data_IF_887991910978
#
_entry.id   IF_887991910978
#
_cell.length_a   1.000
_cell.length_b   1.000
_cell.length_c   1.000
_cell.angle_alpha   90.00
_cell.angle_beta   90.00
_cell.angle_gamma   90.00
#
_symmetry.space_group_name_H-M   'P 1'
#
loop_
_entity.id
_entity.type
_entity.pdbx_description
1 polymer ?
#
# COMPACT_ATOMS: atom_id res chain seq x y z
N UNK A 1 1.44 -28.55 5.36
CA UNK A 1 1.40 -27.73 3.82
C UNK A 1 0.16 -26.51 4.08
N UNK A 2 0.04 -26.22 4.60
CA UNK A 2 -0.80 -25.21 5.10
C UNK A 2 -0.58 -23.55 5.59
N UNK A 3 1.22 -23.35 5.32
CA UNK A 3 1.83 -21.80 5.40
C UNK A 3 1.99 -20.71 4.42
N UNK A 4 1.72 -21.42 3.41
CA UNK A 4 1.58 -20.56 2.32
C UNK A 4 0.31 -19.83 1.69
N UNK A 5 -0.77 -20.80 1.80
CA UNK A 5 -2.03 -20.54 1.44
C UNK A 5 -2.58 -19.04 2.37
N UNK A 6 -2.30 -18.96 3.69
CA UNK A 6 -2.40 -18.18 4.78
C UNK A 6 -1.71 -17.09 4.15
N UNK A 7 -0.49 -16.72 3.66
CA UNK A 7 -0.08 -14.97 3.50
C UNK A 7 -0.71 -14.86 2.35
N UNK A 8 -1.05 -15.46 1.43
CA UNK A 8 -1.34 -14.67 0.19
C UNK A 8 -2.92 -13.97 0.32
N UNK A 9 -3.97 -14.65 1.41
CA UNK A 9 -4.97 -14.39 1.76
C UNK A 9 -4.73 -12.86 2.57
N UNK A 10 -3.74 -13.29 3.26
CA UNK A 10 -3.31 -12.11 4.27
C UNK A 10 -3.57 -11.11 3.57
N UNK A 11 -2.32 -10.87 2.62
CA UNK A 11 -2.02 -9.70 1.98
C UNK A 11 -2.98 -8.96 0.69
N UNK A 12 -3.77 -9.79 0.93
CA UNK A 12 -5.24 -9.61 -0.42
C UNK A 12 -6.31 -8.76 0.14
N UNK A 13 -6.89 -8.89 2.07
CA UNK A 13 -7.36 -8.14 2.34
C UNK A 13 -7.45 -7.43 3.79
N UNK A 14 -5.83 -7.18 3.64
CA UNK A 14 -5.44 -5.54 4.57
C UNK A 14 -5.45 -4.65 3.77
N UNK A 15 -6.34 -3.49 4.20
CA UNK A 15 -5.94 -2.18 4.01
C UNK A 15 -4.30 -1.91 3.80
N UNK A 16 -3.89 -0.88 3.28
CA UNK A 16 -2.48 -0.47 3.44
C UNK A 16 -2.21 0.19 4.70
N UNK A 17 -1.46 0.31 5.40
CA UNK A 17 -1.58 1.44 6.09
C UNK A 17 -1.09 2.79 5.43
N UNK A 18 -1.26 3.01 4.27
CA UNK A 18 -1.47 4.62 3.26
C UNK A 18 -2.25 4.86 3.25
N UNK A 19 -3.77 3.88 2.70
CA UNK A 19 -4.84 3.72 2.61
C UNK A 19 -5.52 4.35 3.70
N UNK A 20 -5.40 3.60 4.92
CA UNK A 20 -5.88 4.40 5.96
C UNK A 20 -5.44 5.58 6.89
N UNK A 21 -4.71 5.99 6.55
CA UNK A 21 -3.35 7.29 6.55
C UNK A 21 -4.46 8.20 5.60
N UNK A 22 -4.42 7.62 4.45
CA UNK A 22 -5.06 8.61 3.41
C UNK A 22 -6.51 8.89 3.80
N UNK A 23 -7.15 8.06 3.90
CA UNK A 23 -8.82 8.17 4.80
C UNK A 23 -8.72 9.12 5.46
N UNK A 24 -7.75 8.91 6.91
CA UNK A 24 -7.75 9.60 7.57
C UNK A 24 -7.69 11.42 7.18
N UNK A 25 -6.41 10.76 6.63
CA UNK A 25 -5.59 12.70 6.42
C UNK A 25 -7.20 13.78 5.63
N UNK A 26 -7.89 12.87 4.78
CA UNK A 26 -8.84 13.30 3.75
C UNK A 26 -10.19 13.59 4.93
N UNK A 27 -10.34 13.06 5.96
CA UNK A 27 -11.30 13.18 6.58
C UNK A 27 -11.09 14.60 7.55
N UNK A 28 -9.74 14.62 8.20
CA UNK A 28 -9.30 15.59 9.13
C UNK A 28 -9.53 17.25 8.00
N UNK A 29 -8.72 16.98 6.87
CA UNK A 29 -9.14 18.16 5.63
C UNK A 29 -10.19 18.41 5.44
N UNK A 30 -11.36 17.39 5.09
CA UNK A 30 -12.40 17.99 4.84
C UNK A 30 -13.42 18.66 6.08
N UNK A 31 -13.06 18.38 7.33
CA UNK A 31 -13.18 18.98 8.23
C UNK A 31 -12.95 20.59 8.36
N UNK A 32 -11.62 20.72 8.49
CA UNK A 32 -11.07 21.69 8.38
C UNK A 32 -11.74 22.84 7.30
N UNK A 33 -11.56 22.43 6.23
CA UNK A 33 -12.42 23.02 5.02
C UNK A 33 -13.95 23.45 5.03
N UNK A 34 -14.44 22.44 5.57
CA UNK A 34 -15.96 22.84 6.21
C UNK A 34 -16.21 24.16 7.11
N UNK A 35 -15.06 24.44 8.12
CA UNK A 35 -14.72 25.40 8.94
C UNK A 35 -14.81 26.56 8.47
N UNK A 36 -13.58 26.44 7.45
CA UNK A 36 -12.71 28.50 6.75
C UNK A 36 -13.79 28.75 6.38
N UNK A 37 -13.88 30.39 6.40
CA UNK A 37 -14.79 31.35 6.33
C UNK A 37 -13.79 32.18 5.81
N UNK A 38 -12.55 32.24 6.30
CA UNK A 38 -11.28 33.67 5.49
C UNK A 38 -10.68 33.07 4.50
N UNK A 39 -10.06 34.41 4.12
CA UNK A 39 -9.00 34.39 2.90
C UNK A 39 -8.03 33.21 3.28
N UNK A 40 -7.06 33.58 4.53
CA UNK A 40 -6.38 32.89 5.20
C UNK A 40 -6.48 31.53 5.19
N UNK A 41 -7.57 30.92 6.09
CA UNK A 41 -8.08 29.20 6.17
C UNK A 41 -8.23 28.88 4.44
N UNK A 42 -8.63 29.67 3.71
CA UNK A 42 -8.84 28.94 1.86
C UNK A 42 -7.63 28.84 1.94
N UNK A 43 -6.25 29.77 2.34
CA UNK A 43 -4.70 29.55 2.00
C UNK A 43 -4.06 28.75 2.40
N UNK A 44 -4.75 28.44 3.54
CA UNK A 44 -4.22 26.99 4.71
C UNK A 44 -4.15 25.62 3.46
N UNK A 45 -5.62 26.18 3.07
CA UNK A 45 -6.40 24.74 2.03
C UNK A 45 -5.58 24.65 1.39
N UNK A 46 -5.44 25.52 0.62
CA UNK A 46 -5.00 25.42 -1.39
C UNK A 46 -3.49 25.48 -1.00
N UNK A 47 -2.50 25.67 -0.03
CA UNK A 47 -1.40 25.88 -0.24
C UNK A 47 -0.39 24.67 0.49
N UNK A 48 -1.27 23.97 1.81
CA UNK A 48 -0.70 23.40 2.80
C UNK A 48 -1.77 22.17 2.90
N UNK A 49 -2.65 21.99 2.71
CA UNK A 49 -3.55 20.62 2.62
C UNK A 49 -3.51 20.26 1.72
N UNK A 50 -4.26 20.13 0.13
CA UNK A 50 -3.99 19.91 -0.56
C UNK A 50 -2.95 19.11 -1.03
N UNK A 51 -1.67 19.87 -1.12
CA UNK A 51 -0.63 19.37 -1.62
C UNK A 51 -0.22 18.43 -0.65
N UNK A 52 -0.43 18.19 0.91
CA UNK A 52 -0.08 17.00 1.39
C UNK A 52 -1.06 15.99 1.82
N UNK A 53 -2.05 16.05 1.25
CA UNK A 53 -2.94 14.82 0.76
C UNK A 53 -2.95 14.65 -0.88
N UNK A 54 -2.25 14.94 -1.21
CA UNK A 54 -1.64 14.93 -3.14
C UNK A 54 -0.24 13.96 -2.31
N UNK A 55 0.56 14.21 -1.99
CA UNK A 55 1.37 13.36 -1.46
C UNK A 55 1.27 11.74 -0.51
N UNK A 56 0.18 12.24 0.04
CA UNK A 56 0.01 10.87 0.98
C UNK A 56 -1.29 10.00 0.09
N UNK A 57 -1.11 10.44 -1.00
CA UNK A 57 -2.30 9.53 -2.19
C UNK A 57 -1.48 8.92 -2.65
N UNK A 58 0.26 10.06 -3.46
CA UNK A 58 1.12 9.41 -3.99
C UNK A 58 1.71 8.35 -3.25
N UNK A 59 1.93 8.46 -1.73
CA UNK A 59 2.75 7.06 -1.26
C UNK A 59 1.51 5.84 -1.30
N UNK A 60 0.36 6.29 -1.19
CA UNK A 60 -0.70 5.17 -1.34
C UNK A 60 -0.30 4.44 -2.53
N UNK A 61 -0.44 4.70 -3.94
CA UNK A 61 -0.12 4.06 -4.61
C UNK A 61 0.92 3.65 -5.14
N UNK A 62 2.21 4.59 -4.61
CA UNK A 62 3.20 3.86 -4.75
C UNK A 62 4.11 2.32 -3.99
N UNK A 63 2.95 2.58 -2.73
CA UNK A 63 3.57 1.54 -1.71
C UNK A 63 2.36 0.26 -2.32
N UNK A 64 1.25 0.21 -2.80
CA UNK A 64 0.18 -0.73 -3.66
C UNK A 64 1.18 -1.28 -4.61
N UNK A 65 1.89 -0.43 -5.90
CA UNK A 65 2.72 -0.62 -6.75
C UNK A 65 3.95 -2.00 -6.34
N UNK A 66 4.85 -1.39 -5.10
CA UNK A 66 5.36 -1.96 -4.68
C UNK A 66 5.05 -3.38 -4.03
N UNK A 67 4.34 -3.56 -3.21
CA UNK A 67 4.00 -4.87 -2.77
C UNK A 67 3.25 -5.66 -3.71
N UNK A 68 2.70 -5.38 -5.13
CA UNK A 68 2.90 -6.00 -5.84
C UNK A 68 3.93 -6.62 -6.66
N UNK A 69 4.98 -5.93 -6.58
CA UNK A 69 6.10 -6.43 -7.42
C UNK A 69 6.95 -7.14 -6.38
N UNK A 70 6.83 -6.83 -5.08
CA UNK A 70 7.81 -7.86 -4.13
C UNK A 70 6.56 -9.09 -4.03
N UNK A 71 5.43 -9.12 -4.73
CA UNK A 71 4.90 -10.32 -4.15
C UNK A 71 4.89 -11.29 -5.43
N UNK A 72 5.42 -10.59 -6.30
CA UNK A 72 5.69 -11.32 -8.21
C UNK A 72 6.98 -11.86 -7.74
N UNK A 73 8.00 -11.05 -6.84
CA UNK A 73 9.00 -11.83 -6.89
C UNK A 73 9.33 -12.66 -5.80
N UNK A 74 8.41 -13.10 -4.76
CA UNK A 74 8.02 -13.90 -3.92
C UNK A 74 7.58 -15.23 -5.07
N UNK A 75 6.82 -14.74 -5.71
CA UNK A 75 6.14 -15.83 -6.18
C UNK A 75 7.23 -16.48 -7.13
N UNK A 76 8.12 -16.12 -7.85
CA UNK A 76 8.76 -16.32 -9.00
C UNK A 76 10.35 -16.84 -7.91
N UNK A 77 10.66 -16.21 -6.90
CA UNK A 77 11.60 -17.13 -5.74
C UNK A 77 11.09 -18.58 -5.17
N UNK A 78 10.17 -18.31 -5.03
CA UNK A 78 9.33 -19.98 -4.74
C UNK A 78 8.93 -20.58 -5.48
N UNK A 79 8.90 -20.67 -7.01
CA UNK A 79 9.04 -21.06 -8.31
C UNK A 79 10.28 -21.76 -8.66
N UNK A 80 11.43 -20.86 -8.30
CA UNK A 80 12.45 -21.43 -8.69
C UNK A 80 12.96 -22.32 -7.62
N UNK A 81 12.76 -22.12 -6.33
CA UNK A 81 13.48 -23.56 -4.55
C UNK A 81 12.61 -24.72 -5.40
N UNK A 82 10.97 -24.71 -5.97
CA UNK A 82 10.13 -25.93 -6.12
C UNK A 82 11.10 -26.59 -7.18
N UNK A 83 11.97 -26.17 -8.19
CA UNK A 83 12.35 -26.56 -9.39
C UNK A 83 13.53 -27.12 -8.90
N UNK A 84 14.04 -26.40 -7.72
CA UNK A 84 15.91 -27.29 -7.25
C UNK A 84 15.75 -28.60 -6.73
N UNK A 85 14.41 -27.97 -5.85
CA UNK A 85 14.29 -29.22 -4.95
C UNK A 85 13.60 -30.61 -5.64
N UNK A 86 12.71 -30.36 -6.95
CA UNK A 86 12.81 -31.65 -7.77
C UNK A 86 14.09 -32.01 -8.47
N UNK A 87 14.88 -31.17 -8.97
CA UNK A 87 16.02 -31.49 -9.51
C UNK A 87 17.52 -32.38 -8.87
N UNK A 88 17.25 -31.95 -7.34
CA UNK A 88 17.91 -32.97 -6.42
C UNK A 88 17.60 -34.21 -6.41
N UNK A 89 16.21 -34.69 -6.81
CA UNK A 89 15.61 -35.74 -6.24
C UNK A 89 15.91 -36.94 -7.19
N UNK A 90 17.24 -36.63 -8.18
CA UNK A 90 17.28 -37.72 -9.33
C UNK A 90 18.40 -37.89 -9.04
N UNK A 91 18.73 -38.04 -8.47
CA UNK A 91 20.51 -39.21 -7.40
C UNK A 91 19.87 -40.13 -6.27
N UNK A 92 18.99 -41.08 -6.76
CA UNK A 92 19.45 -42.60 -6.04
C UNK A 92 18.31 -43.04 -6.78
#
# INVERSE_FOLDING_TARGET
MFSNFQSTVIWKRRRSMFDEVFGMAAICAGNFREGVRDAFGASIVADVLDPILKEVDSLRILNADFQQQSFDIDRILNGARSFQFKDSGWTQ
#
